data_IF_620897804633
#
_entry.id   IF_620897804633
#
_cell.length_a   1.000
_cell.length_b   1.000
_cell.length_c   1.000
_cell.angle_alpha   90.00
_cell.angle_beta   90.00
_cell.angle_gamma   90.00
#
_symmetry.space_group_name_H-M   'P 1'
#
loop_
_entity.id
_entity.type
_entity.pdbx_description
1 polymer ?
#
# COMPACT_ATOMS: atom_id res chain seq x y z
N UNK A 1 15.75 -17.26 -15.00
CA UNK A 1 15.08 -17.01 -15.74
C UNK A 1 13.87 -17.29 -15.70
N UNK A 2 12.75 -16.56 -15.88
CA UNK A 2 11.03 -17.07 -15.96
C UNK A 2 10.55 -16.94 -17.37
N UNK A 3 10.19 -17.56 -17.86
CA UNK A 3 9.26 -17.85 -19.25
C UNK A 3 7.55 -18.50 -18.99
N UNK A 4 6.69 -17.67 -19.37
CA UNK A 4 5.36 -17.77 -19.27
C UNK A 4 5.05 -18.44 -21.00
N UNK A 5 4.32 -19.55 -21.56
CA UNK A 5 3.62 -19.62 -22.81
C UNK A 5 2.20 -20.03 -22.90
N UNK A 6 1.52 -18.76 -23.44
CA UNK A 6 -0.18 -19.18 -23.28
C UNK A 6 -0.71 -19.37 -22.41
N UNK A 7 -0.13 -19.13 -21.05
CA UNK A 7 -0.86 -19.23 -19.93
C UNK A 7 -2.19 -18.59 -19.41
N UNK A 8 -3.12 -19.31 -19.38
CA UNK A 8 -4.36 -19.29 -18.50
C UNK A 8 -5.25 -19.61 -17.68
N UNK A 9 -5.55 -18.99 -16.80
CA UNK A 9 -5.71 -19.16 -15.75
C UNK A 9 -7.33 -18.79 -14.54
N UNK A 10 -8.18 -19.91 -14.69
CA UNK A 10 -9.27 -19.95 -13.63
C UNK A 10 -9.63 -19.79 -12.20
N UNK A 11 -9.65 -19.02 -11.20
CA UNK A 11 -10.30 -20.02 -9.83
C UNK A 11 -11.43 -20.62 -9.64
N UNK A 12 -11.45 -21.22 -9.28
CA UNK A 12 -12.44 -22.46 -8.92
C UNK A 12 -13.89 -22.20 -8.87
N UNK A 13 -14.09 -21.00 -8.29
CA UNK A 13 -15.93 -20.71 -8.89
C UNK A 13 -15.79 -19.39 -9.34
N UNK A 14 -14.85 -19.45 -10.33
CA UNK A 14 -15.13 -17.61 -12.11
C UNK A 14 -15.14 -18.69 -12.85
N UNK A 15 -16.31 -18.28 -13.38
CA UNK A 15 -16.40 -18.48 -14.80
C UNK A 15 -15.79 -17.96 -16.13
N UNK A 16 -15.09 -16.96 -15.76
CA UNK A 16 -14.42 -16.51 -16.72
C UNK A 16 -12.32 -16.49 -15.93
N UNK A 17 -11.81 -16.70 -16.86
CA UNK A 17 -9.89 -16.79 -17.18
C UNK A 17 -9.42 -14.83 -16.27
N UNK A 18 -9.27 -15.70 -15.30
CA UNK A 18 -8.36 -14.28 -14.36
C UNK A 18 -6.79 -13.73 -15.52
N UNK A 19 -6.66 -15.04 -15.90
CA UNK A 19 -5.47 -14.45 -17.11
C UNK A 19 -5.92 -15.27 -18.19
N UNK A 20 -5.43 -14.32 -19.45
CA UNK A 20 -5.87 -14.48 -21.11
C UNK A 20 -4.73 -15.10 -21.94
N UNK A 21 -4.40 -16.01 -22.22
CA UNK A 21 -3.04 -16.41 -23.13
C UNK A 21 -1.96 -15.15 -22.91
N UNK A 22 -1.47 -15.29 -21.46
CA UNK A 22 -0.40 -14.89 -20.94
C UNK A 22 1.13 -15.12 -21.50
N UNK A 23 1.69 -14.89 -22.63
CA UNK A 23 3.28 -14.99 -22.87
C UNK A 23 4.16 -13.90 -22.63
N UNK A 24 5.15 -14.07 -21.47
CA UNK A 24 6.17 -13.16 -21.00
C UNK A 24 7.52 -13.90 -20.87
N UNK A 25 8.57 -12.95 -20.65
CA UNK A 25 9.94 -13.43 -20.33
C UNK A 25 10.25 -12.42 -19.97
N UNK A 26 10.97 -13.37 -18.09
CA UNK A 26 12.30 -12.22 -17.69
C UNK A 26 13.48 -13.07 -17.25
N UNK A 27 14.40 -11.95 -17.81
CA UNK A 27 15.73 -12.52 -18.03
C UNK A 27 16.69 -12.48 -16.46
N UNK A 28 17.82 -13.64 -16.77
CA UNK A 28 18.72 -12.97 -15.69
C UNK A 28 19.20 -11.45 -15.44
N UNK A 29 19.81 -11.06 -14.71
CA UNK A 29 20.22 -9.87 -14.87
C UNK A 29 19.40 -8.93 -15.39
N UNK A 30 17.99 -8.85 -15.66
CA UNK A 30 17.33 -8.02 -16.02
C UNK A 30 15.99 -7.86 -14.50
N UNK A 31 15.47 -6.21 -14.75
CA UNK A 31 14.21 -6.20 -13.90
C UNK A 31 13.33 -6.11 -15.04
N UNK A 32 11.86 -6.76 -14.57
CA UNK A 32 10.86 -7.09 -15.44
C UNK A 32 9.79 -6.46 -14.80
N UNK A 33 9.23 -5.15 -15.35
CA UNK A 33 7.63 -4.45 -14.65
C UNK A 33 7.27 -5.51 -15.10
N UNK A 34 5.72 -5.63 -14.28
CA UNK A 34 4.38 -6.05 -14.20
C UNK A 34 3.34 -4.89 -13.87
N UNK A 35 2.74 -4.44 -14.89
CA UNK A 35 1.88 -3.48 -14.22
C UNK A 35 0.62 -2.60 -15.10
N UNK A 36 -0.31 -2.24 -14.63
CA UNK A 36 -1.79 -1.91 -14.80
C UNK A 36 -2.34 -2.12 -13.60
N UNK A 37 -3.74 -1.38 -13.88
CA UNK A 37 -5.10 -1.32 -12.88
C UNK A 37 -5.49 -2.05 -11.81
N UNK A 38 -5.61 -2.16 -11.27
CA UNK A 38 -6.37 -3.03 -10.00
C UNK A 38 -7.73 -3.79 -10.66
N UNK A 39 -7.33 -5.42 -10.29
CA UNK A 39 -7.67 -6.61 -10.50
C UNK A 39 -7.46 -6.96 -12.12
N UNK A 40 -6.58 -6.32 -12.67
CA UNK A 40 -6.07 -6.80 -14.21
C UNK A 40 -5.62 -8.07 -14.05
N UNK A 41 -5.01 -8.73 -13.23
CA UNK A 41 -4.48 -9.96 -12.89
C UNK A 41 -3.22 -10.11 -12.63
N UNK A 42 -2.34 -9.21 -11.90
CA UNK A 42 -1.28 -8.86 -11.90
C UNK A 42 -0.91 -9.89 -10.86
N UNK A 43 -1.42 -9.96 -9.24
CA UNK A 43 -1.21 -11.04 -7.77
C UNK A 43 -1.44 -12.25 -8.68
N UNK A 44 -2.67 -12.80 -9.91
CA UNK A 44 -2.60 -13.74 -9.92
C UNK A 44 -1.47 -14.44 -10.98
N UNK A 45 -1.23 -13.50 -11.88
CA UNK A 45 0.76 -14.06 -12.19
C UNK A 45 1.41 -14.04 -11.65
N UNK A 46 1.81 -13.49 -10.46
CA UNK A 46 2.53 -14.26 -9.56
C UNK A 46 2.22 -15.00 -8.91
N UNK A 47 1.00 -15.18 -8.40
CA UNK A 47 0.76 -16.36 -8.28
C UNK A 47 0.12 -17.96 -8.86
N UNK A 48 0.64 -17.55 -10.28
CA UNK A 48 0.70 -18.74 -11.43
C UNK A 48 2.25 -19.70 -11.20
N UNK A 49 3.12 -18.25 -11.01
CA UNK A 49 4.71 -18.24 -11.30
C UNK A 49 4.85 -18.70 -10.11
N UNK A 50 4.64 -18.89 -8.62
CA UNK A 50 4.88 -19.53 -7.69
C UNK A 50 3.91 -20.47 -6.91
N UNK A 51 3.71 -21.26 -7.97
CA UNK A 51 2.44 -22.24 -8.13
C UNK A 51 1.56 -22.41 -6.81
N UNK A 52 0.77 -21.66 -5.84
CA UNK A 52 0.05 -20.80 -5.61
C UNK A 52 -1.30 -21.34 -5.88
N UNK A 53 -1.30 -21.05 -7.71
CA UNK A 53 -2.69 -21.33 -8.59
C UNK A 53 -2.00 -22.66 -9.36
N UNK A 54 -2.61 -23.56 -9.50
CA UNK A 54 -3.29 -24.01 -8.81
C UNK A 54 -3.59 -24.98 -7.40
N UNK A 55 -2.14 -24.92 -7.02
CA UNK A 55 -1.86 -25.77 -5.78
C UNK A 55 -2.73 -25.34 -4.70
N UNK A 56 -2.27 -24.57 -4.44
CA UNK A 56 -3.25 -23.57 -2.99
C UNK A 56 -4.93 -22.75 -3.13
N UNK A 57 -4.95 -21.96 -4.34
CA UNK A 57 -5.90 -21.54 -4.48
C UNK A 57 -7.05 -22.26 -5.17
N UNK A 58 -6.63 -23.84 -5.65
CA UNK A 58 -7.45 -24.24 -7.03
C UNK A 58 -7.53 -23.54 -7.90
N UNK A 59 -8.60 -24.27 -8.86
CA UNK A 59 -8.97 -23.14 -10.31
C UNK A 59 -8.10 -24.18 -11.30
N UNK A 60 -8.24 -23.74 -12.87
CA UNK A 60 -7.65 -24.28 -14.05
C UNK A 60 -6.49 -23.65 -14.78
N UNK A 61 -5.71 -24.12 -14.85
CA UNK A 61 -4.38 -23.43 -15.43
C UNK A 61 -3.79 -24.50 -16.69
N UNK A 62 -3.71 -23.31 -17.31
CA UNK A 62 -3.56 -23.59 -19.02
C UNK A 62 -2.35 -23.19 -19.48
N UNK A 63 -1.21 -23.70 -20.33
CA UNK A 63 -0.24 -23.81 -20.59
C UNK A 63 0.98 -24.03 -20.00
N UNK A 64 2.23 -23.28 -20.36
CA UNK A 64 3.45 -23.84 -19.70
C UNK A 64 4.04 -22.26 -19.09
N UNK A 65 4.92 -22.47 -17.94
CA UNK A 65 5.55 -21.91 -17.00
C UNK A 65 6.76 -22.64 -16.82
N UNK A 66 7.83 -22.29 -17.04
CA UNK A 66 9.39 -22.93 -17.32
C UNK A 66 10.12 -21.20 -16.14
N UNK A 67 10.84 -22.04 -15.18
CA UNK A 67 11.48 -21.63 -14.49
C UNK A 67 12.92 -22.10 -14.46
N UNK A 68 14.36 -21.33 -15.29
CA UNK A 68 15.51 -21.57 -15.23
C UNK A 68 15.21 -22.98 -16.78
N UNK A 69 14.21 -23.37 -17.46
CA UNK A 69 13.83 -24.19 -18.31
C UNK A 69 13.21 -25.10 -18.10
N UNK A 70 12.78 -25.11 -16.79
CA UNK A 70 12.00 -26.49 -15.76
C UNK A 70 10.49 -26.43 -16.08
N UNK A 71 9.57 -26.84 -16.44
CA UNK A 71 8.61 -26.96 -16.74
C UNK A 71 7.86 -26.79 -15.64
N UNK A 72 6.97 -26.04 -14.06
CA UNK A 72 6.57 -26.28 -12.75
C UNK A 72 5.22 -26.72 -13.14
N UNK A 73 4.40 -26.60 -13.99
CA UNK A 73 3.12 -26.64 -13.83
C UNK A 73 2.71 -28.31 -13.42
N UNK A 74 2.06 -28.27 -12.37
CA UNK A 74 1.53 -29.36 -11.63
C UNK A 74 2.85 -30.01 -10.31
N UNK A 75 3.40 -29.17 -10.35
CA UNK A 75 5.04 -29.20 -9.52
C UNK A 75 4.47 -28.86 -8.08
N UNK A 76 5.53 -29.72 -6.90
CA UNK A 76 4.50 -29.33 -5.57
C UNK A 76 5.47 -27.88 -5.18
N UNK A 77 4.83 -27.21 -4.44
CA UNK A 77 4.91 -25.95 -3.31
C UNK A 77 6.53 -25.84 -2.86
N UNK A 78 6.94 -26.92 -2.62
CA UNK A 78 7.81 -27.20 -2.11
C UNK A 78 9.44 -26.88 -2.74
N UNK A 79 8.84 -27.54 -4.03
CA UNK A 79 9.94 -27.84 -4.90
C UNK A 79 10.36 -26.36 -6.13
N UNK A 80 8.86 -25.30 -6.38
CA UNK A 80 8.84 -24.39 -6.44
C UNK A 80 9.73 -23.35 -6.19
N UNK A 81 9.50 -23.70 -4.69
CA UNK A 81 9.74 -22.40 -3.55
C UNK A 81 11.51 -22.49 -4.15
N UNK A 82 12.23 -23.64 -4.22
CA UNK A 82 13.65 -23.73 -4.43
C UNK A 82 13.91 -23.02 -5.58
N UNK A 83 13.10 -22.81 -6.53
CA UNK A 83 13.48 -22.48 -7.80
C UNK A 83 12.78 -20.81 -7.94
N UNK A 84 12.00 -20.25 -7.07
CA UNK A 84 11.55 -19.10 -7.50
C UNK A 84 11.31 -18.32 -6.04
N UNK A 85 11.91 -17.00 -5.58
CA UNK A 85 11.47 -16.80 -4.02
C UNK A 85 10.72 -15.20 -4.33
N UNK A 86 9.50 -15.65 -3.81
CA UNK A 86 8.48 -14.19 -3.73
C UNK A 86 8.59 -13.23 -2.24
N UNK A 87 8.52 -12.58 -2.08
CA UNK A 87 8.25 -10.81 -1.75
C UNK A 87 6.83 -10.60 -1.38
N UNK A 88 5.88 -11.02 -0.92
CA UNK A 88 4.37 -10.49 -1.33
C UNK A 88 4.17 -9.35 -0.61
N UNK A 89 3.05 -8.56 -0.75
CA UNK A 89 2.57 -7.18 -0.52
C UNK A 89 3.29 -6.64 0.88
N UNK A 90 2.30 -7.51 1.87
CA UNK A 90 2.28 -7.56 3.05
C UNK A 90 3.29 -8.49 3.72
N UNK A 91 4.86 -8.25 4.15
CA UNK A 91 5.85 -9.06 4.65
C UNK A 91 5.43 -9.57 5.72
N UNK A 92 4.45 -8.95 6.88
CA UNK A 92 4.09 -9.75 7.94
C UNK A 92 3.52 -11.11 8.04
N UNK A 93 3.09 -11.35 6.90
CA UNK A 93 1.99 -12.61 6.34
C UNK A 93 3.06 -13.26 6.19
N UNK A 94 4.61 -13.57 6.22
CA UNK A 94 5.32 -14.55 5.62
C UNK A 94 6.33 -14.15 6.75
N UNK A 95 5.97 -13.68 7.58
CA UNK A 95 7.11 -14.05 8.91
C UNK A 95 6.87 -14.63 10.06
N UNK A 96 7.68 -15.92 10.09
CA UNK A 96 7.42 -16.92 11.63
C UNK A 96 8.22 -16.86 12.84
N UNK A 97 9.56 -15.83 12.67
CA UNK A 97 10.01 -15.87 14.32
C UNK A 97 10.03 -14.54 14.74
N UNK A 98 10.55 -14.01 15.83
CA UNK A 98 9.88 -12.81 16.46
C UNK A 98 11.22 -11.75 16.48
N UNK A 99 11.88 -12.02 15.55
CA UNK A 99 12.74 -10.92 15.54
C UNK A 99 13.80 -10.95 14.09
N UNK A 100 14.73 -10.08 13.91
CA UNK A 100 15.45 -10.22 12.59
C UNK A 100 16.16 -11.44 11.85
N UNK A 101 17.05 -11.30 12.72
CA UNK A 101 18.16 -12.47 12.53
C UNK A 101 17.68 -14.03 12.58
N UNK A 102 16.78 -14.32 13.55
CA UNK A 102 15.83 -15.68 13.32
C UNK A 102 15.11 -15.82 12.46
N UNK A 103 14.34 -14.70 11.69
CA UNK A 103 13.86 -14.82 10.61
C UNK A 103 14.38 -15.40 9.68
N UNK A 104 15.40 -14.35 9.56
CA UNK A 104 16.73 -14.86 8.08
C UNK A 104 16.73 -16.49 8.38
N UNK A 105 17.00 -16.76 9.30
CA UNK A 105 18.00 -18.51 9.62
C UNK A 105 16.82 -18.96 9.38
N UNK A 106 15.75 -18.98 9.77
CA UNK A 106 14.44 -19.88 9.59
C UNK A 106 14.34 -20.41 8.31
N UNK A 107 14.08 -19.42 7.52
CA UNK A 107 14.45 -19.75 6.06
C UNK A 107 15.11 -21.00 5.38
N UNK A 108 16.62 -20.46 5.78
CA UNK A 108 17.76 -21.54 5.74
C UNK A 108 17.98 -22.89 6.60
N UNK A 109 17.22 -22.69 7.74
CA UNK A 109 17.06 -24.23 8.57
C UNK A 109 16.37 -25.00 7.90
N UNK A 110 14.89 -24.76 7.51
CA UNK A 110 13.84 -25.70 6.30
C UNK A 110 14.88 -26.10 5.31
N UNK A 111 15.84 -25.47 4.68
CA UNK A 111 16.84 -26.00 3.74
C UNK A 111 17.34 -26.73 4.59
N UNK A 112 17.80 -27.54 5.69
CA UNK A 112 18.81 -28.23 5.99
C UNK A 112 20.24 -27.97 5.92
N UNK A 113 20.24 -26.57 5.56
CA UNK A 113 21.65 -26.36 6.06
C UNK A 113 22.57 -26.24 7.37
N UNK A 114 23.71 -26.58 7.00
CA UNK A 114 24.46 -26.63 8.33
C UNK A 114 24.75 -24.64 9.11
N UNK A 115 24.70 -25.22 10.33
CA UNK A 115 24.96 -23.91 11.51
C UNK A 115 25.84 -22.66 10.93
N UNK A 116 27.13 -23.81 10.60
CA UNK A 116 28.34 -22.85 10.12
C UNK A 116 27.56 -21.55 8.85
N UNK A 117 26.83 -22.31 7.67
CA UNK A 117 26.06 -21.96 6.24
C UNK A 117 25.31 -20.78 6.84
N UNK A 118 24.36 -21.17 7.73
CA UNK A 118 23.04 -20.02 8.07
C UNK A 118 24.11 -18.79 8.67
N UNK A 119 24.74 -19.03 9.64
CA UNK A 119 25.14 -17.92 9.97
C UNK A 119 25.72 -16.86 9.15
N UNK A 120 26.92 -17.62 8.39
CA UNK A 120 27.43 -16.93 7.30
C UNK A 120 26.18 -16.19 6.38
N UNK A 121 24.92 -16.66 5.76
CA UNK A 121 24.06 -16.31 4.80
C UNK A 121 23.78 -15.36 5.65
N UNK A 122 23.25 -15.65 7.08
CA UNK A 122 22.70 -14.38 7.74
C UNK A 122 23.20 -12.95 7.89
N UNK A 123 24.88 -13.62 7.84
CA UNK A 123 25.53 -12.29 8.52
C UNK A 123 25.53 -11.09 6.63
N UNK A 124 26.34 -12.41 5.92
CA UNK A 124 26.02 -11.57 4.22
C UNK A 124 24.84 -10.89 3.61
N UNK A 125 23.58 -10.95 4.27
CA UNK A 125 22.61 -10.58 3.84
C UNK A 125 22.05 -9.56 4.78
N UNK A 126 22.51 -9.62 6.07
CA UNK A 126 22.62 -8.46 7.48
C UNK A 126 23.33 -7.30 6.96
N UNK A 127 24.38 -7.43 6.32
CA UNK A 127 25.20 -6.57 5.23
C UNK A 127 24.73 -5.91 4.38
N UNK A 128 24.76 -6.55 2.98
CA UNK A 128 24.14 -6.31 2.30
C UNK A 128 22.42 -5.40 1.97
N UNK A 129 22.09 -5.39 3.03
CA UNK A 129 20.29 -5.20 3.06
C UNK A 129 20.67 -4.07 4.57
N UNK A 130 22.25 -3.72 5.17
CA UNK A 130 22.16 -2.67 6.30
C UNK A 130 21.25 -2.75 7.43
N UNK A 131 21.08 -4.11 7.99
CA UNK A 131 20.26 -4.59 8.90
C UNK A 131 20.84 -4.49 10.13
N UNK A 132 21.89 -4.29 10.53
CA UNK A 132 22.96 -4.54 11.46
C UNK A 132 22.34 -3.72 12.67
N UNK A 133 22.06 -2.93 12.80
CA UNK A 133 21.17 -1.62 13.87
C UNK A 133 19.66 -2.44 14.10
N UNK A 134 19.00 -3.56 13.22
CA UNK A 134 17.96 -3.69 13.56
C UNK A 134 18.34 -5.68 13.45
N UNK A 135 19.18 -5.66 13.52
CA UNK A 135 19.37 -7.30 13.90
C UNK A 135 18.87 -8.54 15.01
N UNK A 136 18.82 -7.36 15.59
CA UNK A 136 17.89 -8.01 17.36
C UNK A 136 17.14 -7.68 17.77
N UNK A 137 16.31 -6.98 17.28
CA UNK A 137 15.00 -6.44 17.22
C UNK A 137 13.55 -7.11 17.03
N UNK A 138 12.77 -6.84 17.53
CA UNK A 138 11.40 -7.83 17.55
C UNK A 138 10.44 -7.14 15.87
N UNK A 139 9.88 -8.00 14.82
CA UNK A 139 9.51 -7.97 14.01
C UNK A 139 8.54 -6.65 14.07
N UNK A 140 7.49 -7.28 15.35
CA UNK A 140 6.09 -5.76 15.11
C UNK A 140 6.73 -4.44 15.76
N UNK A 141 7.97 -4.40 15.76
CA UNK A 141 8.65 -3.49 16.36
C UNK A 141 9.29 -2.46 15.02
N UNK A 142 9.08 -2.91 14.06
CA UNK A 142 9.89 -2.50 12.28
C UNK A 142 8.70 -1.34 11.97
N UNK A 143 9.67 -0.71 11.26
CA UNK A 143 9.15 0.00 10.38
C UNK A 143 8.11 -0.56 8.99
N UNK A 144 7.58 -0.32 8.11
CA UNK A 144 6.78 -0.98 7.04
C UNK A 144 8.18 -1.52 6.02
N UNK A 145 9.05 -0.08 5.82
CA UNK A 145 10.08 -0.20 5.21
C UNK A 145 11.33 -1.44 5.87
N UNK A 146 11.68 -1.36 7.07
CA UNK A 146 12.35 -2.11 7.44
C UNK A 146 11.32 -3.66 7.52
N UNK A 147 10.86 -3.50 7.54
CA UNK A 147 9.96 -5.10 7.10
C UNK A 147 10.14 -5.61 5.71
N UNK A 148 10.00 -5.07 4.93
CA UNK A 148 9.90 -5.19 3.28
C UNK A 148 11.39 -5.39 2.90
N UNK A 149 12.67 -4.49 3.70
CA UNK A 149 14.04 -5.04 3.56
C UNK A 149 14.08 -6.20 3.81
N UNK A 150 14.02 -6.62 5.78
CA UNK A 150 13.86 -8.08 6.10
C UNK A 150 13.46 -9.20 5.04
N UNK A 151 12.02 -8.89 4.42
CA UNK A 151 11.33 -10.23 3.62
C UNK A 151 12.35 -10.01 2.38
N UNK A 152 13.19 -8.48 1.79
CA UNK A 152 13.78 -9.30 0.58
C UNK A 152 14.94 -9.90 0.97
N UNK A 153 15.57 -9.69 2.14
CA UNK A 153 16.75 -9.74 2.84
C UNK A 153 16.41 -11.79 3.33
N UNK A 154 15.32 -11.99 3.65
CA UNK A 154 15.17 -13.38 3.83
C UNK A 154 14.95 -14.30 2.27
N UNK A 155 14.62 -13.80 1.43
CA UNK A 155 14.52 -14.66 0.48
C UNK A 155 15.90 -14.51 -0.32
N UNK A 156 16.50 -13.71 -0.49
CA UNK A 156 17.76 -13.40 -1.19
C UNK A 156 19.03 -13.99 -0.35
N UNK A 157 18.99 -14.58 1.31
CA UNK A 157 19.26 -15.44 2.18
C UNK A 157 19.61 -17.15 1.49
N UNK A 158 18.11 -17.47 1.20
CA UNK A 158 17.77 -18.81 0.22
C UNK A 158 18.55 -18.77 -0.89
N UNK A 159 19.51 -18.09 -1.57
CA UNK A 159 20.45 -18.01 -2.68
C UNK A 159 18.97 -18.49 -4.14
N UNK A 160 18.09 -18.47 -3.90
CA UNK A 160 17.31 -18.41 -5.38
C UNK A 160 17.30 -17.16 -6.02
N UNK A 161 17.51 -17.32 -7.30
CA UNK A 161 18.29 -16.44 -8.19
C UNK A 161 17.10 -16.23 -9.17
N UNK A 162 16.03 -16.52 -9.23
CA UNK A 162 14.88 -15.82 -9.57
C UNK A 162 13.51 -14.93 -8.34
N UNK A 163 13.69 -13.89 -8.75
CA UNK A 163 12.73 -13.18 -7.48
C UNK A 163 11.72 -12.71 -8.31
N UNK A 164 10.23 -12.76 -7.58
CA UNK A 164 8.92 -12.23 -7.62
C UNK A 164 8.63 -11.01 -6.90
N UNK A 165 8.23 -9.99 -6.97
CA UNK A 165 7.93 -8.90 -5.74
C UNK A 165 6.34 -8.55 -6.15
N UNK A 166 5.75 -8.40 -5.33
CA UNK A 166 4.15 -8.12 -5.64
C UNK A 166 3.80 -6.94 -4.33
N UNK A 167 3.73 -5.95 -4.99
CA UNK A 167 3.85 -4.65 -4.68
C UNK A 167 4.75 -3.77 -3.43
N UNK A 168 6.12 -4.26 -3.56
CA UNK A 168 7.02 -4.05 -2.61
C UNK A 168 6.95 -2.74 -2.10
N UNK A 169 6.33 -1.64 -2.87
CA UNK A 169 6.25 -0.18 -2.26
C UNK A 169 4.78 0.16 -1.95
N UNK A 170 4.12 -0.31 -1.56
CA UNK A 170 2.60 0.00 -1.27
C UNK A 170 2.98 0.71 -0.23
N UNK A 171 3.28 0.70 1.05
CA UNK A 171 3.06 0.80 2.33
C UNK A 171 5.14 2.06 2.57
N UNK A 172 5.49 1.72 1.26
CA UNK A 172 6.94 2.65 1.61
C UNK A 172 6.88 4.64 1.30
N UNK A 173 7.40 4.92 2.32
CA UNK A 173 7.72 5.89 2.28
C UNK A 173 8.80 6.32 0.72
N UNK A 174 8.91 7.50 0.22
CA UNK A 174 10.03 7.67 -0.99
C UNK A 174 11.34 7.51 -0.58
N UNK A 175 11.78 7.83 0.53
CA UNK A 175 13.11 7.10 1.01
C UNK A 175 13.63 5.69 1.02
N UNK A 176 12.36 4.93 1.88
CA UNK A 176 12.64 3.49 1.91
C UNK A 176 12.48 2.84 0.35
N UNK A 177 11.38 3.30 -0.77
CA UNK A 177 11.00 3.31 -2.00
C UNK A 177 12.05 3.10 -2.65
N UNK A 178 13.47 4.76 -2.44
CA UNK A 178 14.69 5.05 -3.38
C UNK A 178 15.68 3.85 -2.88
N UNK A 179 15.72 3.75 -1.71
CA UNK A 179 16.44 2.27 -0.94
C UNK A 179 16.00 0.95 -1.52
N UNK A 180 15.07 0.45 -1.67
CA UNK A 180 14.60 -0.59 -2.33
C UNK A 180 15.38 -0.30 -4.12
N UNK A 181 14.73 -0.13 -4.41
CA UNK A 181 15.11 0.75 -6.08
C UNK A 181 16.77 0.26 -5.90
N UNK A 182 17.63 0.62 -5.67
CA UNK A 182 18.95 0.52 -5.22
C UNK A 182 19.44 -1.30 -4.80
N UNK A 183 18.60 -1.81 -4.01
CA UNK A 183 19.16 -2.94 -3.73
C UNK A 183 18.65 -3.71 -5.02
N UNK A 184 16.97 -3.76 -5.38
CA UNK A 184 16.71 -4.38 -6.94
C UNK A 184 17.76 -4.00 -7.75
N UNK A 185 18.84 -3.14 -8.10
CA UNK A 185 19.64 -2.66 -9.01
C UNK A 185 21.25 -3.58 -8.67
N UNK A 186 21.47 -3.55 -7.49
CA UNK A 186 22.98 -4.28 -6.94
C UNK A 186 22.03 -5.93 -7.25
N UNK A 187 21.00 -6.82 -7.27
CA UNK A 187 20.68 -7.75 -7.32
C UNK A 187 20.50 -8.44 -8.99
N UNK A 188 19.92 -7.55 -9.83
CA UNK A 188 20.52 -7.55 -11.01
C UNK A 188 21.77 -7.51 -11.35
N UNK A 189 22.77 -6.84 -10.83
CA UNK A 189 24.34 -6.88 -11.09
C UNK A 189 24.91 -8.32 -11.02
N UNK A 190 24.11 -8.64 -9.88
CA UNK A 190 24.16 -10.11 -9.33
C UNK A 190 23.83 -11.32 -10.07
N UNK A 191 23.14 -10.50 -11.34
CA UNK A 191 22.94 -11.77 -12.39
C UNK A 191 21.34 -12.49 -11.75
N UNK A 192 20.80 -11.93 -10.53
CA UNK A 192 19.23 -12.72 -10.46
C UNK A 192 17.95 -11.96 -11.44
N UNK A 193 17.53 -12.71 -11.61
CA UNK A 193 16.08 -12.46 -12.36
C UNK A 193 15.05 -11.76 -11.62
N UNK A 194 14.86 -10.69 -11.95
CA UNK A 194 13.86 -9.99 -11.02
C UNK A 194 12.52 -9.59 -11.99
N UNK A 195 11.18 -9.88 -11.36
CA UNK A 195 10.09 -9.75 -11.45
C UNK A 195 9.21 -8.76 -10.54
N UNK A 196 8.65 -7.34 -10.77
CA UNK A 196 8.10 -6.33 -9.91
C UNK A 196 7.04 -6.53 -10.48
N UNK A 197 6.07 -6.49 -9.54
CA UNK A 197 4.50 -6.07 -10.30
C UNK A 197 4.38 -5.06 -9.25
N UNK A 198 3.83 -3.75 -9.94
CA UNK A 198 3.57 -2.81 -8.90
C UNK A 198 2.59 -1.83 -9.28
N UNK A 199 2.17 -1.09 -8.69
CA UNK A 199 1.24 0.26 -9.63
C UNK A 199 2.04 1.53 -9.38
N UNK A 200 3.33 2.18 -8.10
CA UNK A 200 4.38 2.77 -8.18
C UNK A 200 5.09 2.33 -9.48
N UNK A 201 5.59 3.49 -10.77
CA UNK A 201 6.45 3.18 -11.41
C UNK A 201 7.62 4.27 -11.55
N UNK A 202 7.84 5.31 -11.29
CA UNK A 202 8.42 5.85 -11.00
C UNK A 202 10.10 5.68 -10.20
N UNK A 203 10.27 4.98 -9.63
CA UNK A 203 11.42 4.12 -9.21
C UNK A 203 11.97 3.09 -10.15
N UNK A 204 11.24 2.88 -10.71
CA UNK A 204 11.83 2.30 -11.65
C UNK A 204 12.17 2.16 -12.59
N UNK A 205 12.02 3.55 -13.25
CA UNK A 205 12.57 4.48 -14.63
C UNK A 205 13.48 3.82 -14.96
N UNK A 206 14.64 4.23 -14.28
CA UNK A 206 15.84 4.11 -14.53
C UNK A 206 16.81 2.66 -14.67
N UNK A 207 15.85 1.46 -13.93
CA UNK A 207 16.37 0.35 -13.75
C UNK A 207 15.76 -0.72 -14.32
N UNK A 208 14.11 -0.42 -14.82
CA UNK A 208 13.75 -1.83 -15.47
C UNK A 208 14.57 -1.99 -16.89
N UNK A 209 14.01 -3.04 -17.61
CA UNK A 209 14.50 -3.15 -18.40
C UNK A 209 13.73 -3.79 -19.57
N UNK A 210 12.34 -4.30 -19.37
CA UNK A 210 11.40 -4.53 -19.65
C UNK A 210 10.09 -4.32 -19.20
N UNK A 211 9.40 -4.02 -19.54
CA UNK A 211 7.67 -3.85 -19.56
C UNK A 211 6.86 -4.38 -19.95
N UNK A 212 6.03 -5.02 -18.86
CA UNK A 212 4.61 -5.68 -19.46
C UNK A 212 3.40 -4.89 -18.69
N UNK A 213 2.46 -4.41 -19.40
CA UNK A 213 1.20 -3.47 -19.15
C UNK A 213 0.18 -4.71 -19.29
N UNK A 214 -0.68 -5.11 -18.12
CA UNK A 214 -1.52 -6.05 -18.30
C UNK A 214 -3.15 -5.19 -17.58
N UNK A 215 -4.13 -6.10 -18.70
CA UNK A 215 -5.46 -5.27 -18.50
C UNK A 215 -6.53 -6.71 -18.72
N UNK A 216 -7.60 -6.46 -18.09
CA UNK A 216 -8.44 -7.68 -18.05
C UNK A 216 -7.78 -9.54 -18.39
N UNK A 217 -6.67 -9.15 -17.60
CA UNK A 217 -5.92 -10.90 -17.97
C UNK A 217 -4.91 -11.37 -19.04
N UNK A 218 -4.98 -10.25 -19.98
CA UNK A 218 -3.93 -10.16 -21.10
C UNK A 218 -3.19 -9.12 -20.99
N UNK A 219 -1.88 -9.83 -21.64
CA UNK A 219 -0.55 -8.08 -21.53
C UNK A 219 -1.18 -7.37 -23.02
N UNK A 220 -1.75 -6.07 -22.70
CA UNK A 220 -1.77 -5.51 -24.12
C UNK A 220 -0.94 -4.62 -24.22
N UNK A 221 0.18 -4.52 -23.91
CA UNK A 221 1.90 -3.31 -24.11
C UNK A 221 2.76 -4.39 -23.82
N UNK A 222 3.91 -3.87 -23.92
CA UNK A 222 5.27 -4.77 -23.83
C UNK A 222 6.66 -3.81 -24.79
N UNK A 223 7.61 -4.04 -24.07
CA UNK A 223 8.72 -3.18 -24.41
C UNK A 223 9.41 -2.85 -23.03
N UNK A 224 10.46 -1.72 -23.50
CA UNK A 224 11.09 -1.24 -22.44
C UNK A 224 10.68 -0.01 -22.08
N UNK A 225 10.68 0.76 -20.69
CA UNK A 225 10.16 1.53 -19.75
C UNK A 225 9.81 2.15 -20.78
N UNK A 226 10.28 2.77 -21.83
CA UNK A 226 9.90 4.32 -22.60
C UNK A 226 7.90 3.79 -22.94
N UNK A 227 8.07 2.33 -23.30
CA UNK A 227 6.82 2.36 -23.97
C UNK A 227 5.37 2.95 -22.67
N UNK A 228 5.67 2.93 -21.84
CA UNK A 228 4.94 3.56 -20.59
C UNK A 228 4.63 5.04 -20.76
N UNK A 229 4.27 5.73 -22.17
CA UNK A 229 4.12 7.01 -22.49
C UNK A 229 2.86 7.75 -21.81
N UNK A 230 2.39 9.12 -21.90
CA UNK A 230 1.82 9.45 -21.00
C UNK A 230 0.48 8.90 -22.02
N UNK A 231 0.32 8.78 -23.15
CA UNK A 231 -0.74 8.23 -23.99
C UNK A 231 -1.53 6.93 -23.48
N UNK A 232 -0.32 6.18 -23.04
CA UNK A 232 -0.45 4.83 -22.11
C UNK A 232 -1.10 4.69 -20.86
N UNK A 233 -0.19 5.57 -20.35
CA UNK A 233 -0.74 6.18 -19.04
C UNK A 233 -2.08 6.30 -18.76
N UNK A 234 -2.80 7.62 -19.61
CA UNK A 234 -4.07 8.11 -19.69
C UNK A 234 -5.27 6.37 -20.09
N UNK A 235 -4.42 5.83 -21.07
CA UNK A 235 -5.36 4.95 -21.69
C UNK A 235 -5.69 3.99 -20.89
N UNK A 236 -4.48 2.91 -19.67
CA UNK A 236 -4.60 2.22 -19.39
C UNK A 236 -4.80 2.53 -17.17
N UNK A 237 -4.83 3.56 -17.11
CA UNK A 237 -5.29 4.38 -15.64
C UNK A 237 -4.38 4.19 -15.30
N UNK A 238 -3.15 4.20 -15.58
CA UNK A 238 -1.42 3.71 -15.01
C UNK A 238 -1.26 5.13 -13.62
N UNK A 239 -0.26 5.01 -13.24
CA UNK A 239 0.79 5.78 -11.73
C UNK A 239 1.28 6.85 -13.09
N UNK A 240 1.67 7.75 -12.57
CA UNK A 240 2.79 8.90 -13.36
C UNK A 240 4.44 7.98 -13.58
N UNK A 241 4.84 7.57 -14.56
CA UNK A 241 6.34 7.46 -14.76
C UNK A 241 7.53 8.57 -13.90
N UNK A 242 7.02 9.39 -13.39
CA UNK A 242 7.84 10.55 -12.92
C UNK A 242 7.26 11.28 -12.31
N UNK A 243 7.73 11.88 -10.93
CA UNK A 243 7.25 12.32 -9.99
C UNK A 243 8.05 13.24 -9.49
N UNK A 244 7.52 14.52 -8.69
CA UNK A 244 8.73 15.84 -8.16
C UNK A 244 8.23 15.25 -6.71
N UNK A 245 8.75 15.28 -5.87
CA UNK A 245 8.88 15.50 -4.68
C UNK A 245 8.65 16.84 -4.10
N UNK A 246 7.51 17.77 -3.10
CA UNK A 246 7.12 18.82 -3.12
C UNK A 246 7.18 19.15 -2.04
N UNK A 247 7.54 18.01 -0.83
CA UNK A 247 7.39 18.01 0.26
C UNK A 247 7.82 19.17 1.01
N UNK A 248 8.96 19.67 0.71
CA UNK A 248 10.05 20.56 1.08
C UNK A 248 9.38 21.96 0.51
N UNK A 249 8.63 22.05 -0.41
CA UNK A 249 8.13 23.48 -1.36
C UNK A 249 6.74 23.79 -1.22
N UNK A 250 6.20 22.99 -0.56
CA UNK A 250 4.81 23.37 0.29
C UNK A 250 4.72 23.98 0.85
N UNK A 251 3.92 25.10 0.90
CA UNK A 251 3.52 26.58 2.33
C UNK A 251 3.01 25.62 2.86
N UNK A 252 3.94 26.33 4.56
CA UNK A 252 2.97 25.46 5.49
C UNK A 252 2.39 26.64 5.98
N UNK A 253 1.19 25.71 6.31
CA UNK A 253 0.05 26.76 7.24
C UNK A 253 0.68 27.39 8.28
N UNK A 254 0.45 28.57 8.52
CA UNK A 254 0.70 29.27 9.55
C UNK A 254 -0.54 29.97 10.13
N UNK A 255 -0.25 29.96 11.47
CA UNK A 255 -1.70 29.91 12.81
C UNK A 255 -3.02 30.97 12.23
N UNK A 256 -3.67 31.05 11.39
CA UNK A 256 -4.43 32.01 11.08
C UNK A 256 -6.32 31.74 12.01
N UNK A 257 -6.87 32.89 12.30
CA UNK A 257 -8.28 32.74 12.79
C UNK A 257 -9.48 31.57 12.24
N UNK A 258 -8.77 31.46 10.88
CA UNK A 258 -9.48 30.37 10.41
C UNK A 258 -9.81 28.93 10.32
N UNK A 259 -9.03 28.19 11.50
CA UNK A 259 -9.43 26.92 11.91
C UNK A 259 -10.38 26.49 12.62
N UNK A 260 -11.15 25.18 12.39
CA UNK A 260 -12.14 25.06 13.20
C UNK A 260 -11.58 24.08 14.02
N UNK A 261 -10.81 23.43 14.75
CA UNK A 261 -9.61 22.39 15.28
C UNK A 261 -8.77 22.97 15.59
N UNK A 262 -7.85 22.98 16.95
CA UNK A 262 -6.59 23.36 16.98
C UNK A 262 -6.45 22.46 18.58
N UNK A 263 -4.85 21.69 18.49
CA UNK A 263 -4.22 21.09 19.59
C UNK A 263 -3.49 22.33 20.34
N UNK A 264 -3.77 22.18 21.58
CA UNK A 264 -3.28 22.80 22.77
C UNK A 264 -2.67 22.21 23.86
N UNK A 265 -1.13 22.74 23.91
CA UNK A 265 0.09 22.34 24.52
C UNK A 265 -0.30 20.85 24.57
N UNK A 266 -0.39 19.71 23.58
CA UNK A 266 -0.78 18.63 23.68
C UNK A 266 0.37 17.71 24.14
N UNK A 267 0.33 16.70 24.54
CA UNK A 267 1.45 16.23 25.17
C UNK A 267 0.65 14.39 25.11
N UNK A 268 1.61 13.73 24.63
CA UNK A 268 0.84 12.12 25.02
C UNK A 268 2.02 10.85 24.97
N UNK A 269 1.97 9.88 25.97
CA UNK A 269 3.04 9.03 25.74
C UNK A 269 1.75 7.64 25.67
N UNK A 270 2.54 6.42 25.15
CA UNK A 270 1.87 5.29 24.96
C UNK A 270 2.33 4.87 26.79
N UNK A 271 1.19 3.87 27.39
CA UNK A 271 1.70 3.43 29.09
C UNK A 271 3.05 2.38 28.94
N UNK A 272 3.43 2.15 27.70
CA UNK A 272 5.23 1.52 27.91
C UNK A 272 6.07 2.69 26.97
N UNK A 273 5.84 3.76 26.58
CA UNK A 273 6.25 4.08 25.76
C UNK A 273 7.21 5.07 25.45
N UNK A 274 8.08 5.52 25.01
CA UNK A 274 8.31 7.04 24.43
C UNK A 274 7.52 7.88 24.67
N UNK A 275 7.52 9.30 24.83
CA UNK A 275 6.98 10.63 24.96
C UNK A 275 6.72 10.48 23.64
N UNK A 276 5.19 11.07 22.58
CA UNK A 276 4.98 11.33 21.31
C UNK A 276 5.25 12.49 21.11
N UNK A 277 4.43 12.78 21.82
CA UNK A 277 4.50 14.71 21.61
C UNK A 277 4.27 15.27 23.35
N UNK A 278 4.55 16.49 22.92
CA UNK A 278 5.43 17.50 24.46
C UNK A 278 5.11 18.70 23.76
N UNK A 279 3.93 19.00 24.36
CA UNK A 279 3.27 20.63 23.81
C UNK A 279 3.04 20.82 22.88
N UNK A 280 2.38 19.71 22.03
CA UNK A 280 2.37 19.96 20.75
C UNK A 280 1.29 21.28 20.28
N UNK A 281 1.15 21.93 19.49
CA UNK A 281 0.39 23.09 19.24
C UNK A 281 0.70 22.79 17.63
N UNK A 282 -0.97 22.95 17.12
CA UNK A 282 -1.22 22.67 15.58
C UNK A 282 -2.61 22.99 15.22
N UNK A 283 -2.76 23.59 14.45
CA UNK A 283 -4.21 24.00 13.84
C UNK A 283 -4.54 23.32 12.97
N UNK A 284 -6.31 23.05 12.07
CA UNK A 284 -6.65 22.63 11.20
C UNK A 284 -7.57 23.05 10.80
N UNK A 285 -6.80 24.17 10.05
CA UNK A 285 -7.75 25.23 8.73
C UNK A 285 -9.35 24.32 8.12
N UNK A 286 -9.72 25.49 7.33
CA UNK A 286 -10.84 24.83 5.96
C UNK A 286 -9.45 24.71 4.81
N UNK A 287 -10.07 23.19 4.00
CA UNK A 287 -9.41 23.43 2.66
C UNK A 287 -8.57 22.05 3.00
N UNK A 288 -8.05 21.75 1.58
CA UNK A 288 -7.31 20.00 1.39
C UNK A 288 -5.57 20.11 2.20
N UNK A 289 -5.24 19.75 3.04
CA UNK A 289 -4.22 19.99 3.76
C UNK A 289 -3.34 18.65 3.85
N UNK A 290 -1.92 18.46 3.64
CA UNK A 290 -0.97 16.74 3.79
C UNK A 290 -0.55 17.11 4.95
N UNK A 291 -0.72 16.29 5.79
CA UNK A 291 -0.17 16.26 7.21
C UNK A 291 1.31 15.68 7.04
N UNK A 292 2.75 16.55 6.91
CA UNK A 292 4.20 16.54 6.80
C UNK A 292 4.47 15.82 8.40
N UNK A 293 5.49 14.98 8.35
CA UNK A 293 6.52 14.80 9.50
C UNK A 293 7.06 13.16 8.84
N UNK A 294 8.52 12.87 9.48
CA UNK A 294 8.99 11.95 9.64
C UNK A 294 8.24 10.68 10.29
N UNK A 295 8.36 9.28 9.88
CA UNK A 295 7.86 8.23 10.09
C UNK A 295 8.32 8.13 11.54
N UNK A 296 7.27 7.48 12.23
CA UNK A 296 7.66 7.72 13.82
C UNK A 296 6.74 8.75 14.62
N UNK A 297 7.03 9.41 13.72
CA UNK A 297 6.78 11.27 14.76
C UNK A 297 5.54 11.17 15.08
N UNK A 298 4.38 10.33 14.67
CA UNK A 298 3.05 10.22 15.68
C UNK A 298 1.79 10.82 14.71
N UNK A 299 2.24 10.99 13.25
CA UNK A 299 0.44 11.14 12.32
C UNK A 299 -0.53 10.94 12.82
N UNK A 300 -0.35 8.91 12.94
CA UNK A 300 -1.31 8.04 12.94
C UNK A 300 -1.78 8.48 15.05
N UNK A 301 -1.20 8.86 15.40
CA UNK A 301 -1.37 8.63 16.97
C UNK A 301 -2.33 10.41 17.09
N UNK A 302 -1.57 11.04 16.58
CA UNK A 302 -2.46 12.58 16.27
C UNK A 302 -3.94 12.53 15.83
N UNK A 303 -3.84 11.92 14.63
CA UNK A 303 -5.25 11.83 13.94
C UNK A 303 -6.28 11.04 15.39
N UNK A 304 -5.99 10.30 16.10
CA UNK A 304 -6.52 9.25 17.21
C UNK A 304 -7.00 10.41 17.88
N UNK A 305 -5.69 10.97 18.71
CA UNK A 305 -6.26 11.93 19.55
C UNK A 305 -7.15 12.89 19.35
N UNK A 306 -6.88 13.30 18.05
CA UNK A 306 -7.96 14.61 17.46
C UNK A 306 -9.65 13.96 17.74
N UNK A 307 -9.65 12.82 17.23
CA UNK A 307 -10.96 12.32 17.39
C UNK A 307 -11.26 11.74 19.10
N UNK A 308 -10.57 12.00 20.15
CA UNK A 308 -11.13 11.12 21.29
C UNK A 308 -10.78 9.69 21.29
N UNK A 309 -10.16 9.08 20.36
CA UNK A 309 -9.41 7.88 20.44
C UNK A 309 -8.80 7.36 21.28
N UNK A 310 -7.96 8.26 21.30
CA UNK A 310 -6.81 8.53 22.26
C UNK A 310 -7.20 9.07 23.56
N UNK A 311 -6.53 9.46 24.89
CA UNK A 311 -6.46 10.26 25.88
C UNK A 311 -5.29 11.06 25.50
N UNK A 312 -5.12 13.03 25.69
CA UNK A 312 -3.78 13.06 25.97
C UNK A 312 -3.29 13.16 27.40
N UNK A 313 -2.24 12.84 27.76
CA UNK A 313 -1.47 12.77 28.82
C UNK A 313 -1.61 14.32 29.03
N UNK A 314 -1.63 14.99 28.98
CA UNK A 314 -1.60 16.79 29.34
C UNK A 314 -2.66 17.87 28.10
N UNK A 315 -2.85 18.98 27.99
CA UNK A 315 -3.56 20.01 26.85
C UNK A 315 -4.68 19.23 26.13
N UNK A 316 -5.30 19.59 25.20
CA UNK A 316 -6.21 19.09 24.99
C UNK A 316 -6.47 19.58 23.60
N UNK A 317 -7.60 18.88 22.58
CA UNK A 317 -8.17 19.63 20.82
C UNK A 317 -9.11 20.23 21.60
N UNK A 318 -9.55 21.49 20.79
CA UNK A 318 -10.27 22.10 20.91
C UNK A 318 -11.03 22.49 19.54
N UNK A 319 -12.46 22.43 19.70
CA UNK A 319 -13.20 22.45 18.45
C UNK A 319 -13.87 23.89 18.52
N UNK A 320 -13.59 25.04 17.32
CA UNK A 320 -14.00 25.97 17.54
C UNK A 320 -15.82 26.00 17.32
N UNK A 321 -16.89 25.06 17.36
CA UNK A 321 -17.87 24.91 17.38
C UNK A 321 -17.95 24.06 18.63
N UNK A 322 -18.82 25.30 19.67
CA UNK A 322 -19.02 24.86 21.09
C UNK A 322 -20.07 24.25 21.24
N UNK A 323 -20.83 23.53 20.29
CA UNK A 323 -21.68 22.38 20.29
C UNK A 323 -21.15 20.77 20.16
N UNK A 324 -20.00 21.24 19.77
CA UNK A 324 -19.28 19.34 19.25
C UNK A 324 -19.08 19.07 21.19
N UNK A 325 -19.58 17.56 21.42
CA UNK A 325 -19.63 17.19 22.58
C UNK A 325 -18.73 15.82 22.30
N UNK A 326 -18.84 15.36 21.39
CA UNK A 326 -18.11 14.20 21.08
C UNK A 326 -17.14 14.42 19.76
N UNK A 327 -15.81 14.39 19.58
CA UNK A 327 -15.44 14.79 18.30
C UNK A 327 -15.72 13.94 17.24
N UNK A 328 -16.05 12.39 17.49
CA UNK A 328 -16.28 11.72 16.26
C UNK A 328 -17.96 12.12 15.78
N UNK A 329 -18.54 13.22 16.17
CA UNK A 329 -19.61 13.50 15.52
C UNK A 329 -19.46 14.84 14.40
N UNK A 330 -18.21 15.63 14.63
CA UNK A 330 -17.96 16.72 14.22
C UNK A 330 -17.24 15.97 13.20
N UNK A 331 -16.31 14.83 13.12
CA UNK A 331 -15.21 14.81 12.00
C UNK A 331 -15.10 12.99 11.93
N UNK A 332 -14.38 13.09 11.24
CA UNK A 332 -14.50 10.92 10.36
C UNK A 332 -12.79 10.74 10.66
N UNK A 333 -12.10 9.85 10.62
CA UNK A 333 -11.07 9.17 10.06
C UNK A 333 -11.19 8.34 9.14
N UNK A 334 -10.53 7.75 8.69
CA UNK A 334 -10.10 7.14 7.56
C UNK A 334 -8.61 6.17 7.68
N UNK A 335 -8.75 5.13 8.45
CA UNK A 335 -7.21 4.50 9.18
C UNK A 335 -6.93 3.54 7.61
N UNK A 336 -5.42 4.05 7.97
CA UNK A 336 -4.41 2.77 7.14
C UNK A 336 -5.41 1.53 6.30
N UNK A 337 -5.57 0.93 7.54
CA UNK A 337 -6.23 -0.90 6.99
C UNK A 337 -7.66 -0.58 6.91
N UNK A 338 -7.99 -0.94 6.33
CA UNK A 338 -9.35 -0.59 5.42
C UNK A 338 -10.62 -1.74 6.37
N UNK A 339 -9.92 -2.76 6.52
CA UNK A 339 -10.44 -4.01 7.13
C UNK A 339 -11.05 -3.56 8.53
N UNK A 340 -10.26 -3.08 8.99
CA UNK A 340 -11.00 -2.39 10.63
C UNK A 340 -12.17 -1.96 10.63
N UNK A 341 -12.10 -1.31 9.25
CA UNK A 341 -13.59 -0.28 9.56
C UNK A 341 -14.95 -0.85 8.86
N UNK A 342 -14.68 -1.76 8.33
CA UNK A 342 -15.75 -2.54 7.32
C UNK A 342 -16.14 -3.74 8.14
N UNK A 343 -17.58 -3.78 8.55
CA UNK A 343 -17.98 -5.05 9.19
C UNK A 343 -19.63 -4.87 9.24
N UNK A 344 -20.18 -4.93 8.11
CA UNK A 344 -21.63 -5.19 7.65
C UNK A 344 -21.38 -5.92 6.93
N UNK A 345 -22.92 -7.07 6.21
CA UNK A 345 -23.02 -7.70 5.65
C UNK A 345 -22.85 -7.45 4.12
N UNK A 346 -22.82 -6.27 3.63
CA UNK A 346 -22.81 -5.53 2.15
C UNK A 346 -22.59 -4.03 2.09
N UNK A 347 -21.82 -3.84 1.07
CA UNK A 347 -21.45 -2.42 0.83
C UNK A 347 -22.77 -1.36 1.45
N UNK A 348 -24.07 -1.84 0.74
CA UNK A 348 -25.28 -1.10 1.07
C UNK A 348 -25.20 -0.90 2.44
N UNK A 349 -25.36 -1.64 3.33
CA UNK A 349 -25.30 -1.79 5.35
C UNK A 349 -24.17 -0.95 5.78
N UNK A 350 -22.64 -0.63 5.08
CA UNK A 350 -21.68 0.11 5.23
C UNK A 350 -22.36 1.27 5.51
N UNK A 351 -23.40 2.06 3.97
CA UNK A 351 -23.19 3.14 4.40
C UNK A 351 -24.61 3.42 4.76
N UNK A 352 -25.80 2.63 5.05
CA UNK A 352 -26.83 2.74 5.30
C UNK A 352 -26.61 3.03 6.50
N UNK A 353 -25.50 2.41 7.40
CA UNK A 353 -25.35 2.47 9.17
C UNK A 353 -24.59 3.47 9.23
N UNK A 354 -23.93 4.35 8.24
CA UNK A 354 -23.24 5.51 8.37
C UNK A 354 -23.60 6.67 8.61
N UNK A 355 -25.11 6.54 7.30
CA UNK A 355 -25.98 7.90 7.79
C UNK A 355 -26.99 7.86 9.02
N UNK A 356 -27.34 6.41 9.22
CA UNK A 356 -28.42 6.49 10.55
C UNK A 356 -27.71 6.71 11.98
N UNK A 357 -25.69 6.09 11.98
CA UNK A 357 -25.54 7.36 12.96
C UNK A 357 -25.40 8.16 12.94
N UNK A 358 -25.25 8.91 11.57
CA UNK A 358 -24.68 10.51 11.67
C UNK A 358 -25.85 11.35 11.70
N UNK A 359 -27.16 10.81 12.37
CA UNK A 359 -28.65 11.39 12.52
C UNK A 359 -28.87 12.24 10.93
N UNK A 360 -28.44 11.58 9.93
CA UNK A 360 -28.55 12.04 8.44
C UNK A 360 -30.12 11.28 8.04
N UNK A 361 -30.84 11.84 7.57
CA UNK A 361 -31.99 11.10 6.68
C UNK A 361 -31.43 10.20 5.61
N UNK A 362 -31.53 8.89 5.87
CA UNK A 362 -31.03 7.60 4.91
C UNK A 362 -32.41 7.83 4.05
N UNK A 363 -32.06 7.98 3.01
CA UNK A 363 -32.77 7.13 1.85
C UNK A 363 -31.91 6.17 0.70
N UNK A 364 -32.68 5.11 0.13
CA UNK A 364 -32.19 4.76 -0.87
C UNK A 364 -31.15 5.53 -1.96
N UNK A 365 -31.85 6.55 -2.78
CA UNK A 365 -31.50 7.60 -3.83
C UNK A 365 -30.17 8.04 -3.32
N UNK A 366 -30.05 8.70 -2.10
CA UNK A 366 -28.69 9.24 -1.57
C UNK A 366 -27.67 8.19 -1.76
N UNK A 367 -27.87 6.42 -1.30
CA UNK A 367 -27.02 5.95 -1.00
C UNK A 367 -26.37 5.41 -2.47
N UNK A 368 -27.44 5.18 -3.83
CA UNK A 368 -26.94 4.77 -5.16
C UNK A 368 -26.43 6.15 -5.92
N UNK A 369 -26.44 7.29 -5.44
CA UNK A 369 -25.73 9.04 -4.89
C UNK A 369 -24.09 8.44 -4.96
N UNK A 370 -23.97 8.42 -3.78
CA UNK A 370 -22.66 7.97 -3.08
C UNK A 370 -22.15 6.37 -3.89
N UNK A 371 -22.50 5.74 -4.46
CA UNK A 371 -22.44 4.62 -4.66
C UNK A 371 -21.45 4.91 -6.20
N UNK A 372 -22.51 5.68 -6.81
CA UNK A 372 -22.15 6.42 -8.29
C UNK A 372 -20.71 7.43 -8.14
N UNK A 373 -20.68 8.07 -7.38
CA UNK A 373 -19.57 8.55 -7.40
C UNK A 373 -18.40 8.09 -7.02
N UNK A 374 -18.60 6.90 -6.09
CA UNK A 374 -17.09 5.95 -5.34
C UNK A 374 -17.36 4.73 -6.86
N UNK A 375 -17.48 4.48 -7.74
CA UNK A 375 -18.28 3.85 -8.75
C UNK A 375 -17.99 2.27 -8.29
N UNK A 376 -19.24 1.94 -7.11
CA UNK A 376 -19.01 0.65 -6.83
C UNK A 376 -20.85 0.29 -6.60
N UNK A 377 -21.78 0.82 -8.03
CA UNK A 377 -23.25 0.83 -8.24
C UNK A 377 -22.99 -0.85 -8.15
N UNK A 378 -22.13 -1.50 -9.09
CA UNK A 378 -21.95 -2.80 -9.23
C UNK A 378 -22.24 -3.74 -8.03
N UNK A 379 -21.39 -3.19 -6.96
CA UNK A 379 -20.82 -4.05 -5.86
C UNK A 379 -22.02 -3.75 -4.52
N UNK A 380 -22.93 -2.81 -4.63
CA UNK A 380 -24.15 -2.40 -3.54
C UNK A 380 -24.32 -3.72 -2.60
N UNK A 381 -25.11 -4.97 -3.03
CA UNK A 381 -24.67 -5.89 -2.37
C UNK A 381 -23.98 -6.83 -1.67
N UNK A 382 -22.64 -6.54 -2.74
CA UNK A 382 -21.60 -7.97 -1.90
C UNK A 382 -21.36 -7.20 -0.79
N UNK A 383 -20.59 -8.48 -0.56
CA UNK A 383 -19.53 -8.62 1.11
C UNK A 383 -18.80 -7.53 0.81
N UNK A 384 -18.08 -6.78 1.77
CA UNK A 384 -17.06 -5.87 2.21
C UNK A 384 -15.82 -6.56 1.62
N UNK A 385 -15.86 -7.49 2.09
CA UNK A 385 -14.75 -8.38 2.12
C UNK A 385 -14.05 -8.99 1.00
N UNK A 386 -15.53 -9.00 0.29
CA UNK A 386 -14.83 -9.83 -1.31
C UNK A 386 -14.70 -8.34 -2.08
N UNK A 387 -14.51 -7.26 -1.63
CA UNK A 387 -13.95 -6.03 -2.44
C UNK A 387 -12.28 -6.16 -2.56
N UNK A 388 -12.04 -5.64 -3.69
CA UNK A 388 -10.45 -5.08 -3.99
C UNK A 388 -10.50 -4.15 -2.93
N UNK A 389 -8.77 -4.16 -2.74
CA UNK A 389 -8.48 -3.22 -1.87
C UNK A 389 -8.74 -1.81 -2.47
N UNK A 390 -8.69 -1.49 -3.56
CA UNK A 390 -8.88 0.38 -3.74
C UNK A 390 -10.45 0.22 -4.25
N UNK A 391 -11.34 -0.85 -3.52
CA UNK A 391 -13.13 -0.57 -3.91
C UNK A 391 -13.04 -0.78 -2.39
N UNK A 392 -12.45 -1.54 -0.96
CA UNK A 392 -12.43 -1.30 -0.24
C UNK A 392 -12.38 -0.17 0.55
N UNK A 393 -11.20 0.43 -0.06
CA UNK A 393 -10.84 1.82 0.46
C UNK A 393 -11.79 2.98 -0.25
N UNK A 394 -12.51 2.95 -1.45
CA UNK A 394 -13.16 3.81 -1.47
C UNK A 394 -14.69 3.60 -0.98
N UNK A 395 -14.82 2.82 -0.16
CA UNK A 395 -16.13 2.28 0.63
C UNK A 395 -16.21 3.07 1.65
N UNK A 396 -14.78 2.86 2.48
CA UNK A 396 -14.62 3.50 3.50
C UNK A 396 -14.19 4.77 3.67
N UNK A 397 -14.10 5.78 2.40
CA UNK A 397 -13.96 7.03 2.48
C UNK A 397 -15.46 7.74 2.00
N UNK A 398 -16.45 6.27 1.62
CA UNK A 398 -18.01 7.13 1.45
C UNK A 398 -18.28 6.79 2.40
N UNK A 399 -18.05 6.12 3.36
CA UNK A 399 -18.55 5.49 5.29
C UNK A 399 -18.56 6.68 5.76
N UNK A 400 -17.13 7.32 5.02
CA UNK A 400 -16.77 8.51 6.59
C UNK A 400 -17.33 9.98 5.48
N UNK A 401 -17.64 9.81 4.48
CA UNK A 401 -18.27 11.46 4.08
C UNK A 401 -19.51 11.33 4.20
N UNK A 402 -20.49 9.82 4.00
CA UNK A 402 -21.61 10.09 4.39
C UNK A 402 -22.22 10.61 5.64
N UNK A 403 -21.03 10.85 6.56
CA UNK A 403 -21.73 11.68 8.25
C UNK A 403 -21.08 13.26 8.30
N UNK A 404 -20.81 13.61 6.81
CA UNK A 404 -20.63 14.76 6.24
C UNK A 404 -19.70 15.54 7.71
N UNK A 405 -18.70 15.17 7.70
CA UNK A 405 -17.97 15.53 8.57
C UNK A 405 -17.14 17.22 8.62
N UNK A 406 -16.85 17.60 9.26
CA UNK A 406 -16.32 19.05 9.17
C UNK A 406 -14.73 18.96 8.81
N UNK A 407 -14.22 18.08 9.42
CA UNK A 407 -12.89 17.72 9.65
C UNK A 407 -12.74 16.24 9.37
N UNK A 408 -12.17 16.02 8.45
CA UNK A 408 -11.91 14.15 7.52
C UNK A 408 -10.13 14.35 7.94
N UNK A 409 -9.80 13.07 8.70
CA UNK A 409 -8.61 13.10 9.00
C UNK A 409 -8.39 11.52 7.91
N UNK A 410 -7.30 11.49 6.64
CA UNK A 410 -7.19 9.84 6.03
C UNK A 410 -6.15 9.42 6.11
N UNK A 411 -5.45 8.71 6.66
CA UNK A 411 -4.12 7.83 6.82
C UNK A 411 -4.16 7.02 5.52
N UNK A 412 -3.06 7.38 4.73
CA UNK A 412 -2.00 7.05 3.74
C UNK A 412 -3.78 6.10 2.61
N UNK A 413 -4.41 7.39 1.80
CA UNK A 413 -5.73 6.75 1.67
C UNK A 413 -5.39 6.46 0.14
N UNK A 414 -4.25 6.48 -0.46
CA UNK A 414 -3.82 6.01 -1.96
C UNK A 414 -2.93 4.62 -1.76
N UNK A 415 -2.44 4.14 -0.54
CA UNK A 415 -1.62 3.52 -0.85
C UNK A 415 -1.93 2.25 -1.50
N UNK A 416 -1.30 1.57 -2.13
CA UNK A 416 -1.64 0.31 -2.94
C UNK A 416 -2.81 0.35 -4.18
N UNK A 417 -3.15 1.74 -4.56
CA UNK A 417 -4.24 2.31 -5.51
C UNK A 417 -2.98 2.50 -7.02
N UNK A 418 -4.21 1.53 -7.94
CA UNK A 418 -3.83 2.51 -9.49
C UNK A 418 -3.71 3.66 -9.17
N UNK A 419 -3.22 4.43 -11.20
CA UNK A 419 -3.43 5.83 -11.23
C UNK A 419 -4.88 6.09 -11.27
N UNK A 420 -5.35 5.41 -11.76
CA UNK A 420 -7.14 5.61 -12.08
C UNK A 420 -7.49 6.01 -10.71
N UNK A 421 -7.83 4.89 -10.03
CA UNK A 421 -8.16 4.57 -8.86
C UNK A 421 -7.87 6.19 -7.47
N UNK A 422 -6.62 6.46 -7.54
CA UNK A 422 -5.65 7.77 -6.93
C UNK A 422 -6.40 8.67 -7.34
N UNK A 423 -6.28 8.69 -8.43
CA UNK A 423 -7.31 10.39 -9.23
C UNK A 423 -8.47 10.62 -8.90
N UNK A 424 -9.03 9.46 -8.53
CA UNK A 424 -10.32 9.25 -8.24
C UNK A 424 -10.58 9.83 -6.90
N UNK A 425 -10.18 9.74 -5.86
CA UNK A 425 -9.98 9.55 -4.69
C UNK A 425 -9.69 10.75 -4.70
N UNK A 426 -8.78 11.35 -4.60
CA UNK A 426 -7.89 12.99 -4.83
C UNK A 426 -8.73 14.10 -5.58
N UNK A 427 -9.84 13.59 -6.26
CA UNK A 427 -10.62 14.44 -6.78
C UNK A 427 -11.84 14.82 -5.95
N UNK A 428 -12.68 13.38 -5.29
CA UNK A 428 -13.50 13.42 -4.23
C UNK A 428 -12.96 14.32 -3.39
N UNK A 429 -12.06 14.24 -2.29
CA UNK A 429 -11.41 15.05 -1.25
C UNK A 429 -10.88 16.14 -1.77
N UNK A 430 -10.59 16.47 -2.88
CA UNK A 430 -10.87 17.69 -3.24
C UNK A 430 -12.29 19.16 -3.67
N UNK A 431 -13.23 18.01 -4.05
CA UNK A 431 -14.26 18.56 -4.50
C UNK A 431 -15.57 18.54 -3.09
N UNK A 432 -14.24 17.62 -1.62
CA UNK A 432 -15.12 17.58 -0.77
C UNK A 432 -14.50 19.02 0.11
N UNK A 433 -13.23 19.31 -0.02
CA UNK A 433 -12.67 20.29 0.93
C UNK A 433 -13.47 22.03 0.33
N UNK A 434 -13.57 21.62 -0.91
CA UNK A 434 -14.03 23.02 -1.71
C UNK A 434 -15.75 23.63 -1.29
N UNK A 435 -16.20 22.53 -0.42
CA UNK A 435 -17.62 22.59 0.08
C UNK A 435 -17.48 23.54 1.36
N UNK A 436 -15.90 23.77 1.98
CA UNK A 436 -16.22 24.06 3.24
C UNK A 436 -16.18 23.45 4.48
N UNK A 437 -15.09 22.42 4.14
CA UNK A 437 -14.55 21.30 4.88
C UNK A 437 -12.83 20.99 5.00
N UNK A 438 -12.43 20.80 6.23
CA UNK A 438 -11.02 20.57 6.99
C UNK A 438 -10.79 18.61 5.70
N UNK A 439 -9.89 18.94 5.24
CA UNK A 439 -9.54 17.42 4.54
C UNK A 439 -7.86 17.54 4.95
N UNK A 440 -7.76 16.82 6.01
CA UNK A 440 -6.07 16.37 6.12
C UNK A 440 -5.70 15.06 5.71
N UNK A 441 -4.90 14.35 4.78
CA UNK A 441 -4.48 13.85 4.55
C UNK A 441 -2.84 13.44 5.11
N UNK A 442 -2.71 12.17 5.58
CA UNK A 442 -1.65 11.64 5.59
C UNK A 442 -1.03 10.77 5.02
N UNK A 443 0.05 10.98 3.71
CA UNK A 443 0.50 10.61 3.02
C UNK A 443 1.80 10.47 2.72
N UNK A 444 2.34 9.54 2.34
CA UNK A 444 3.87 9.51 1.13
C UNK A 444 4.04 9.57 -0.29
N UNK A 445 2.61 9.26 -0.77
CA UNK A 445 2.31 8.88 -1.96
C UNK A 445 2.79 10.81 -2.69
N UNK A 446 3.82 10.48 -3.04
CA UNK A 446 4.09 11.74 -3.97
C UNK A 446 3.16 12.24 -5.03
N UNK A 447 2.66 11.08 -5.88
CA UNK A 447 1.90 11.26 -6.98
C UNK A 447 0.53 12.05 -6.76
N UNK A 448 -0.08 12.02 -5.36
CA UNK A 448 -0.76 12.37 -4.95
C UNK A 448 -0.54 14.08 -4.86
N UNK A 449 0.41 14.47 -4.24
CA UNK A 449 1.10 15.69 -3.75
C UNK A 449 1.98 16.48 -5.00
N UNK A 450 2.44 16.04 -5.83
CA UNK A 450 2.48 16.72 -7.58
C UNK A 450 2.02 17.50 -7.79
N UNK A 451 0.21 17.64 -7.64
CA UNK A 451 -0.11 18.94 -8.35
C UNK A 451 0.14 20.21 -7.56
N UNK A 452 -0.03 21.17 -7.75
CA UNK A 452 0.09 22.47 -7.09
C UNK A 452 -1.58 22.77 -6.21
N UNK A 453 -1.50 23.50 -5.28
CA UNK A 453 -2.40 23.80 -4.24
C UNK A 453 -2.95 22.83 -2.86
N UNK A 454 -1.56 22.60 -2.52
CA UNK A 454 -1.78 21.81 -0.84
C UNK A 454 -1.11 22.68 -0.33
N UNK A 455 -1.62 22.92 0.91
CA UNK A 455 -1.09 23.64 2.23
C UNK A 455 -0.58 21.92 3.17
N UNK A 456 1.00 22.45 3.86
CA UNK A 456 1.08 21.35 4.67
C UNK A 456 1.31 21.86 5.85
N UNK A 457 0.20 21.26 6.44
CA UNK A 457 0.54 20.85 8.42
C UNK A 457 1.58 20.49 8.63
N UNK A 458 2.30 20.72 9.54
CA UNK A 458 3.88 20.10 9.63
C UNK A 458 4.19 19.89 11.39
N UNK A 459 3.77 18.70 11.37
CA UNK A 459 4.84 18.04 13.14
C UNK A 459 6.37 17.92 13.00
N UNK A 460 7.27 19.41 13.68
CA UNK A 460 8.41 20.05 13.95
C UNK A 460 9.03 18.52 15.06
N UNK A 461 9.99 18.29 14.52
CA UNK A 461 10.90 17.45 15.78
C UNK A 461 10.61 18.11 16.93
N UNK A 462 10.09 17.90 17.71
CA UNK A 462 10.28 18.05 19.22
C UNK A 462 11.53 17.53 19.75
N UNK A 463 12.63 18.09 19.60
CA UNK A 463 13.94 17.81 20.40
C UNK A 463 14.26 17.76 22.04
#
# INVERSE_FOLDING_TARGET
MIELKHVSYAYADETTNNLKDISLTAYDGEITLCTGVSGCGKSTLLRVINSLCPNYYGGTLEGEILIDGINIVGEELAYVSSLVGTLFQDPERQFFALNVEDEIAFALEWKGLNKAEIIQRVNDVIEMFSLGEIRNQAIDSLSEGQKQKVGLATVVAMQVKNIILDEPTANLDPESTEELAKILQRLKKENYCIMVVDHRLYYLKDYADKVYILEHGSVVEEGNFNVISNEVIKKYGLRKTSVTDRRQSLERFHDTDDCIAYCQNLSFKYKNGKEIFHDLNLSFPLGFHVLLGRNGIGKTTLSRLVFGLEKPTSGKVIFKDDRVKHPLSYGSIVLQNTDYQLNMSSVHNELKSCFELSGQKYSKERIKEVLKELSLENFEYRHPQSLSGGQKQRLVIGCALCKNPKILILDEPTSGLDGQNMRKIKQILLDYSKKGHCVVVITHDLELIDEDYFDAIEIKNQD
#
